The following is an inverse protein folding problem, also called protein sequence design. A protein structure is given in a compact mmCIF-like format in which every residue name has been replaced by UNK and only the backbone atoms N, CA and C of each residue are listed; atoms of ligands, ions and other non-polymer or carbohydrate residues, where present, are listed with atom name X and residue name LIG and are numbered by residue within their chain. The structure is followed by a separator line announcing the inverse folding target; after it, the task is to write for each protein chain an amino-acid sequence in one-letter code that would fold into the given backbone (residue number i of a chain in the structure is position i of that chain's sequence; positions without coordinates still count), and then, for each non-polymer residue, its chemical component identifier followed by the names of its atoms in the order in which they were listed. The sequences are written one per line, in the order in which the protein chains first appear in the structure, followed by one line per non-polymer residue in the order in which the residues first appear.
data_IF_151313692095
#
_entry.id   IF_151313692095
#
_cell.length_a   1.000
_cell.length_b   1.000
_cell.length_c   1.000
_cell.angle_alpha   90.00
_cell.angle_beta   90.00
_cell.angle_gamma   90.00
#
_symmetry.space_group_name_H-M   'P 1'
#
loop_
_entity.id
_entity.type
_entity.pdbx_description
1 polymer ?
#
# COMPACT_ATOMS: atom_id res chain seq x y z
N UNK A 1 -18.73 17.77 -18.06
CA UNK A 1 -17.46 17.64 -17.02
C UNK A 1 -16.64 15.94 -16.91
N UNK A 2 -16.10 15.79 -17.41
CA UNK A 2 -15.32 14.36 -17.37
C UNK A 2 -14.80 14.15 -15.77
N UNK A 3 -15.22 13.92 -14.51
CA UNK A 3 -14.71 13.67 -13.52
C UNK A 3 -13.44 12.55 -13.84
N UNK A 4 -12.45 13.02 -14.17
CA UNK A 4 -11.15 12.13 -13.62
C UNK A 4 -10.99 11.44 -12.60
N UNK A 5 -11.13 10.31 -12.86
CA UNK A 5 -11.24 9.50 -11.65
C UNK A 5 -9.62 9.92 -10.71
N UNK A 6 -9.46 10.20 -9.29
CA UNK A 6 -8.19 10.48 -8.76
C UNK A 6 -8.01 8.75 -8.84
N UNK A 7 -6.49 9.05 -8.98
CA UNK A 7 -5.60 8.30 -9.18
C UNK A 7 -6.13 7.48 -7.42
N UNK A 8 -6.63 5.98 -6.90
CA UNK A 8 -6.63 5.93 -6.07
C UNK A 8 -5.44 5.10 -5.58
N UNK A 9 -4.90 5.17 -4.38
CA UNK A 9 -3.48 4.27 -3.90
C UNK A 9 -3.80 2.82 -4.25
N UNK A 10 -3.12 2.43 -5.08
CA UNK A 10 -3.00 1.24 -5.68
C UNK A 10 -2.26 0.37 -4.58
N UNK A 11 -1.97 -1.02 -4.37
CA UNK A 11 -0.85 -1.52 -4.22
C UNK A 11 0.19 -1.33 -4.37
N UNK A 12 0.70 -1.01 -5.48
CA UNK A 12 1.98 -0.38 -6.11
C UNK A 12 2.39 0.75 -5.38
N UNK A 13 1.40 1.99 -5.36
CA UNK A 13 2.19 2.79 -4.37
C UNK A 13 2.35 2.45 -3.22
N UNK A 14 1.12 1.90 -2.70
CA UNK A 14 0.96 1.02 -1.44
C UNK A 14 3.35 0.78 -0.90
N UNK A 15 2.99 0.01 -1.73
CA UNK A 15 4.80 -0.61 -1.98
C UNK A 15 5.74 0.21 -1.84
N UNK A 16 5.50 0.94 -3.16
CA UNK A 16 6.62 2.54 -2.94
C UNK A 16 6.37 3.07 -1.49
N UNK A 17 5.51 3.69 -1.02
CA UNK A 17 5.08 4.47 -0.10
C UNK A 17 5.93 3.75 1.41
N UNK A 18 5.44 2.49 1.65
CA UNK A 18 6.59 1.38 2.65
C UNK A 18 8.21 1.84 2.37
N UNK A 19 8.67 1.21 1.22
CA UNK A 19 9.81 1.15 0.78
C UNK A 19 10.66 2.81 1.09
N UNK A 20 9.88 3.84 1.03
CA UNK A 20 10.10 5.13 1.48
C UNK A 20 10.70 5.30 2.89
N UNK A 21 9.57 4.71 3.42
CA UNK A 21 9.48 4.44 5.06
C UNK A 21 10.79 3.71 5.57
N UNK A 22 10.94 2.70 4.95
CA UNK A 22 11.82 1.58 5.33
C UNK A 22 13.77 1.98 4.92
N UNK A 23 13.22 3.06 3.95
CA UNK A 23 14.47 3.94 4.19
C UNK A 23 14.38 4.93 4.23
N UNK A 24 14.12 5.46 5.60
CA UNK A 24 14.02 6.62 5.78
C UNK A 24 14.82 7.50 7.26
N UNK A 25 15.27 8.28 7.34
CA UNK A 25 16.41 9.10 8.36
C UNK A 25 15.96 10.18 8.31
N UNK A 26 16.60 9.90 9.97
CA UNK A 26 15.65 11.41 10.47
C UNK A 26 14.33 11.56 10.90
N UNK A 27 14.36 12.93 11.11
CA UNK A 27 12.69 13.42 12.13
C UNK A 27 11.60 12.81 11.32
N UNK A 28 11.16 11.81 11.25
CA UNK A 28 9.96 11.11 11.13
C UNK A 28 8.70 11.67 10.97
N UNK A 29 7.88 12.37 9.89
CA UNK A 29 6.56 13.11 10.48
C UNK A 29 5.38 12.62 9.48
N UNK A 30 4.08 12.73 9.49
CA UNK A 30 3.34 12.73 7.92
C UNK A 30 3.46 13.70 7.18
N UNK A 31 3.75 14.76 7.17
CA UNK A 31 4.16 15.92 6.53
C UNK A 31 5.35 15.61 5.62
N UNK A 32 5.72 15.53 6.52
CA UNK A 32 7.27 15.12 5.30
C UNK A 32 7.01 13.40 4.80
N UNK A 33 6.25 12.53 4.98
CA UNK A 33 5.94 11.68 4.30
C UNK A 33 5.47 11.95 3.13
N UNK A 34 4.74 12.93 3.05
CA UNK A 34 3.37 13.21 1.98
C UNK A 34 4.52 14.42 1.05
N UNK A 35 5.54 14.87 1.47
CA UNK A 35 6.45 15.31 0.74
C UNK A 35 7.03 14.67 -0.26
N UNK A 36 7.86 13.27 0.92
CA UNK A 36 8.50 12.53 0.48
C UNK A 36 7.81 11.67 -1.18
N UNK A 37 6.52 11.39 -0.63
CA UNK A 37 5.73 10.38 -1.87
C UNK A 37 5.46 11.92 -3.37
N UNK A 38 4.91 12.52 -2.92
CA UNK A 38 4.63 13.84 -3.50
C UNK A 38 5.69 13.87 -4.53
N UNK A 39 7.38 13.51 -4.34
CA UNK A 39 8.33 13.85 -4.75
C UNK A 39 8.65 12.74 -5.54
N UNK A 40 8.37 11.68 -5.22
CA UNK A 40 8.60 10.21 -5.82
C UNK A 40 7.65 9.97 -6.98
N UNK A 41 6.45 9.98 -6.25
CA UNK A 41 5.21 9.74 -7.29
C UNK A 41 4.57 10.63 -8.32
N UNK A 42 4.75 11.79 -7.95
CA UNK A 42 4.38 13.22 -8.95
C UNK A 42 2.84 13.37 -7.90
N UNK A 43 2.41 12.90 -7.09
CA UNK A 43 0.89 12.98 -6.54
C UNK A 43 1.15 13.34 -4.97
N UNK A 44 0.19 14.08 -4.64
CA UNK A 44 0.06 14.53 -3.64
C UNK A 44 -1.09 13.72 -2.91
N UNK A 45 -0.88 13.21 -1.56
CA UNK A 45 -1.73 12.43 -0.91
C UNK A 45 -2.35 12.98 0.52
N UNK A 46 -3.44 13.05 1.09
CA UNK A 46 -3.82 13.41 2.38
C UNK A 46 -3.13 12.54 3.63
N UNK A 47 -2.83 13.19 4.81
CA UNK A 47 -2.82 12.16 5.85
C UNK A 47 -3.31 11.63 5.75
N UNK A 48 -5.08 11.49 5.84
CA UNK A 48 -6.43 10.58 6.04
C UNK A 48 -5.57 9.19 4.76
N UNK A 49 -5.91 9.88 3.98
CA UNK A 49 -5.38 8.56 3.01
C UNK A 49 -4.26 7.36 3.40
N UNK A 50 -3.22 7.93 3.28
CA UNK A 50 -2.20 7.47 3.70
C UNK A 50 -2.68 6.40 5.39
N UNK A 51 -2.80 6.84 6.29
CA UNK A 51 -3.35 6.44 7.53
C UNK A 51 -4.35 5.42 7.43
N UNK A 52 -5.21 5.34 6.78
CA UNK A 52 -6.19 4.66 6.22
C UNK A 52 -5.75 3.09 5.81
N UNK A 53 -4.32 3.25 4.97
CA UNK A 53 -4.10 1.98 4.37
C UNK A 53 -2.76 1.45 6.16
N UNK A 54 -3.64 0.17 6.36
CA UNK A 54 -2.58 -0.32 7.48
C UNK A 54 -1.70 -0.64 7.13
N UNK A 55 -1.31 -1.46 5.78
CA UNK A 55 0.43 -1.64 5.72
C UNK A 55 0.76 -0.07 5.81
N UNK A 56 0.55 0.92 5.46
CA UNK A 56 1.23 2.02 5.15
C UNK A 56 1.21 2.70 7.03
N UNK A 57 0.37 2.65 7.52
CA UNK A 57 0.34 2.90 9.39
C UNK A 57 1.13 2.28 9.72
N UNK A 58 1.23 0.76 9.80
CA UNK A 58 2.05 0.24 10.65
C UNK A 58 3.52 0.17 10.09
N UNK A 59 3.93 0.20 9.10
CA UNK A 59 5.53 0.95 8.45
C UNK A 59 5.52 1.75 9.17
N UNK A 60 4.85 3.17 9.28
CA UNK A 60 5.09 4.35 9.88
C UNK A 60 5.59 4.38 11.19
N UNK A 61 4.21 3.45 12.05
CA UNK A 61 4.70 3.36 13.55
C UNK A 61 5.92 2.80 13.84
N UNK A 62 6.31 1.28 13.12
CA UNK A 62 7.27 0.95 13.23
C UNK A 62 8.32 1.43 13.05
N UNK A 63 8.49 1.93 11.72
CA UNK A 63 10.08 3.17 11.20
C UNK A 63 9.98 3.67 12.66
N UNK A 64 8.79 4.98 12.98
CA UNK A 64 9.07 5.72 13.96
C UNK A 64 9.36 5.66 15.12
N UNK A 65 9.58 4.13 15.60
CA UNK A 65 10.22 3.90 17.09
C UNK A 65 11.33 3.37 17.06
N UNK A 66 11.30 2.66 15.72
CA UNK A 66 13.23 2.85 15.31
C UNK A 66 14.00 3.53 15.76
N UNK A 67 13.17 4.69 15.15
CA UNK A 67 14.16 5.97 14.75
C UNK A 67 14.19 7.15 16.06
N UNK A 68 13.14 6.71 16.92
CA UNK A 68 13.46 7.46 18.29
C UNK A 68 14.35 6.91 19.24
N UNK A 69 14.84 5.37 19.07
CA UNK A 69 15.59 4.81 20.05
C UNK A 69 17.20 5.00 19.48
N UNK A 70 17.41 5.51 17.87
CA UNK A 70 18.78 5.92 16.92
C UNK A 70 19.22 6.92 17.86
N UNK A 71 20.16 7.03 19.25
CA UNK A 71 21.33 8.24 19.12
C UNK A 71 21.69 8.95 17.90
N UNK A 72 21.64 9.94 17.41
CA UNK A 72 22.64 10.25 15.97
C UNK A 72 24.42 9.85 16.67
N UNK A 73 24.62 8.86 16.39
CA UNK A 73 26.01 8.59 16.86
C UNK A 73 26.39 8.51 14.86
N UNK A 74 26.93 9.28 14.47
CA UNK A 74 27.76 9.46 13.30
C UNK A 74 29.01 8.66 13.22
N UNK A 75 28.80 7.22 13.01
CA UNK A 75 30.09 6.55 12.45
C UNK A 75 30.68 7.25 11.56
N UNK A 76 32.08 7.93 11.34
CA UNK A 76 32.60 8.16 10.25
C UNK A 76 33.01 7.03 9.45
N UNK A 77 32.23 6.48 8.43
CA UNK A 77 32.81 5.53 8.32
C UNK A 77 34.13 5.71 6.77
N UNK A 78 35.15 4.76 7.45
CA UNK A 78 36.51 4.82 6.57
C UNK A 78 36.80 4.52 5.33
N UNK A 79 35.12 4.55 4.34
CA UNK A 79 35.77 4.13 2.90
C UNK A 79 33.64 4.37 2.33
N UNK A 80 33.91 4.99 1.22
CA UNK A 80 32.97 4.86 0.18
C UNK A 80 31.88 3.69 0.01
N UNK A 81 32.69 2.65 -0.35
CA UNK A 81 32.43 0.89 -0.42
C UNK A 81 31.33 0.81 0.70
N UNK A 82 31.94 0.65 2.10
CA UNK A 82 31.59 0.45 3.07
C UNK A 82 30.58 1.66 3.65
N UNK A 83 30.42 2.56 3.32
CA UNK A 83 29.31 3.51 3.35
C UNK A 83 28.14 2.93 2.72
N UNK A 84 27.94 2.98 1.68
CA UNK A 84 27.06 2.27 0.51
C UNK A 84 26.55 0.15 1.06
N UNK A 85 27.44 0.04 1.30
CA UNK A 85 27.14 -1.35 2.12
C UNK A 85 26.10 -1.69 3.46
N UNK A 86 26.83 -0.24 4.26
CA UNK A 86 26.08 -0.34 5.55
C UNK A 86 24.64 0.03 5.25
N UNK A 87 24.26 1.30 4.83
CA UNK A 87 23.07 1.79 4.20
C UNK A 87 22.21 0.64 3.45
N UNK A 88 22.82 -0.10 2.95
CA UNK A 88 22.09 -1.12 2.64
C UNK A 88 21.69 -2.28 3.68
N UNK A 89 22.17 -2.35 4.52
CA UNK A 89 22.26 -3.26 5.16
C UNK A 89 21.14 -2.45 6.61
N UNK A 90 21.19 -1.94 6.49
CA UNK A 90 20.69 -0.59 7.35
C UNK A 90 19.08 -0.74 6.77
N UNK A 91 18.80 -0.68 5.28
CA UNK A 91 17.86 -0.48 4.75
C UNK A 91 17.09 -2.17 4.80
N UNK A 92 17.92 -2.91 4.52
CA UNK A 92 17.27 -4.49 5.03
C UNK A 92 17.08 -5.00 6.38
N UNK A 93 17.89 -4.58 7.04
CA UNK A 93 17.01 -4.66 8.85
C UNK A 93 15.86 -3.62 8.86
N UNK A 94 15.80 -2.54 8.29
CA UNK A 94 14.30 -1.87 8.35
C UNK A 94 13.08 -2.63 8.08
N UNK A 95 13.38 -3.11 6.48
CA UNK A 95 12.57 -3.99 5.79
C UNK A 95 12.20 -5.21 6.83
N UNK A 96 13.10 -5.81 7.52
CA UNK A 96 12.85 -7.21 7.92
C UNK A 96 12.35 -6.66 9.37
N UNK A 97 12.48 -5.26 10.02
CA UNK A 97 11.82 -5.12 11.08
C UNK A 97 9.97 -5.30 10.73
N UNK A 98 10.18 -4.09 9.86
CA UNK A 98 8.58 -4.22 9.38
C UNK A 98 7.81 -5.49 8.93
N UNK A 99 8.49 -6.06 7.88
CA UNK A 99 8.20 -7.54 7.77
C UNK A 99 8.06 -8.67 8.97
N UNK A 100 8.30 -8.43 10.07
CA UNK A 100 8.41 -8.98 10.66
C UNK A 100 6.90 -8.87 11.62
N UNK A 101 6.64 -7.11 12.13
CA UNK A 101 5.63 -7.05 12.16
C UNK A 101 4.72 -6.96 11.57
N UNK A 102 4.49 -6.89 10.37
CA UNK A 102 3.18 -7.68 9.64
C UNK A 102 3.04 -8.49 9.66
N UNK A 103 4.07 -9.64 9.98
CA UNK A 103 3.64 -10.91 10.18
C UNK A 103 2.83 -11.32 11.11
N UNK A 104 3.39 -10.83 12.25
CA UNK A 104 3.07 -11.00 13.55
C UNK A 104 1.28 -10.45 13.68
N UNK A 105 1.01 -9.15 12.92
CA UNK A 105 -0.17 -8.61 12.79
C UNK A 105 -1.75 -9.66 12.16
N UNK A 106 -0.33 -10.38 10.80
CA UNK A 106 -1.53 -11.06 10.56
C UNK A 106 -1.56 -12.43 10.75
N UNK A 107 -0.39 -12.91 11.71
CA UNK A 107 -1.28 -13.99 12.72
C UNK A 107 -1.78 -13.84 13.74
N UNK A 108 -1.69 -12.89 14.20
CA UNK A 108 -2.82 -12.29 15.10
C UNK A 108 -4.23 -12.02 15.08
N UNK A 109 -4.43 -11.51 13.43
CA UNK A 109 -5.66 -11.61 12.87
C UNK A 109 -6.02 -12.97 12.10
N UNK A 110 -5.29 -13.95 11.79
CA UNK A 110 -5.28 -15.97 11.89
C UNK A 110 -5.96 -16.05 13.09
N UNK A 111 -5.34 -16.33 13.99
CA UNK A 111 -5.83 -16.27 15.47
C UNK A 111 -7.12 -15.74 15.83
N UNK A 112 -7.33 -14.86 15.88
CA UNK A 112 -8.79 -14.51 15.74
C UNK A 112 -10.14 -14.94 14.92
N UNK A 113 -9.77 -15.05 13.69
CA UNK A 113 -10.61 -15.87 12.48
C UNK A 113 -10.72 -17.29 13.21
N UNK A 114 -9.75 -17.68 13.34
CA UNK A 114 -9.56 -19.51 13.71
C UNK A 114 -10.12 -19.70 14.95
N UNK A 115 -10.40 -18.60 15.95
CA UNK A 115 -11.11 -18.71 17.20
C UNK A 115 -12.90 -18.46 16.65
N UNK A 116 -12.90 -17.54 16.00
CA UNK A 116 -14.57 -16.91 15.86
C UNK A 116 -15.02 -17.87 14.77
N UNK A 117 -14.02 -18.98 13.93
CA UNK A 117 -14.69 -19.70 13.20
C UNK A 117 -15.33 -20.78 13.65
N UNK A 118 -14.39 -21.26 14.75
CA UNK A 118 -14.42 -22.55 16.00
C UNK A 118 -15.67 -22.76 16.76
N UNK A 119 -16.21 -21.02 17.12
CA UNK A 119 -17.35 -20.64 17.84
C UNK A 119 -18.34 -21.03 16.76
N UNK A 120 -18.29 -20.79 15.29
CA UNK A 120 -19.19 -21.01 14.25
C UNK A 120 -19.27 -22.48 13.76
N UNK A 121 -18.75 -23.55 14.72
CA UNK A 121 -18.43 -24.69 13.96
C UNK A 121 -17.70 -25.06 12.79
N UNK A 122 -17.25 -24.45 12.00
CA UNK A 122 -16.51 -24.47 11.11
C UNK A 122 -15.14 -25.21 11.54
N UNK A 123 -14.79 -25.82 10.12
CA UNK A 123 -13.26 -26.83 10.54
C UNK A 123 -12.05 -26.23 9.42
N UNK A 124 -11.07 -26.28 10.20
CA UNK A 124 -9.69 -25.38 9.48
C UNK A 124 -9.56 -26.41 7.92
N UNK A 125 -10.06 -27.26 7.63
CA UNK A 125 -10.52 -27.70 6.16
C UNK A 125 -11.56 -26.65 5.60
N UNK A 126 -12.35 -26.96 5.93
CA UNK A 126 -13.42 -25.58 5.34
C UNK A 126 -12.50 -24.44 4.89
N UNK A 127 -11.62 -23.84 6.09
CA UNK A 127 -11.41 -22.64 5.98
C UNK A 127 -9.80 -21.97 5.01
N UNK A 128 -9.57 -23.59 4.32
CA UNK A 128 -9.05 -23.94 3.54
C UNK A 128 -9.23 -23.73 2.40
N UNK A 129 -10.48 -23.72 2.02
CA UNK A 129 -10.67 -24.03 0.34
C UNK A 129 -10.37 -22.58 -0.37
N UNK A 130 -10.19 -22.80 -1.73
CA UNK A 130 -9.91 -22.03 -2.43
C UNK A 130 -10.58 -20.37 -3.15
N UNK A 131 -10.61 -19.90 -2.89
CA UNK A 131 -11.11 -18.64 -2.84
C UNK A 131 -11.85 -18.48 -4.56
N UNK A 132 -13.28 -18.44 -4.57
CA UNK A 132 -14.13 -18.80 -5.96
C UNK A 132 -13.40 -17.99 -6.84
N UNK A 133 -12.87 -18.16 -8.27
CA UNK A 133 -12.70 -17.63 -9.57
C UNK A 133 -13.03 -16.56 -9.99
N UNK A 134 -12.59 -14.97 -9.24
CA UNK A 134 -13.55 -13.93 -9.83
C UNK A 134 -13.48 -13.52 -11.46
N UNK A 135 -14.76 -13.86 -12.11
CA UNK A 135 -15.00 -13.74 -13.31
C UNK A 135 -15.14 -12.05 -13.65
N UNK A 136 -13.89 -11.52 -13.50
CA UNK A 136 -13.92 -9.71 -14.23
C UNK A 136 -14.50 -9.68 -15.66
N UNK A 137 -15.39 -9.87 -15.88
CA UNK A 137 -16.11 -9.14 -16.89
C UNK A 137 -16.51 -7.96 -17.01
N UNK A 138 -15.81 -7.44 -18.27
CA UNK A 138 -16.06 -5.90 -18.34
C UNK A 138 -17.38 -5.44 -18.37
N UNK A 139 -18.08 -4.90 -17.77
CA UNK A 139 -19.17 -4.29 -18.12
C UNK A 139 -19.55 -3.84 -19.28
N UNK A 140 -20.37 -4.65 -20.37
CA UNK A 140 -20.44 -4.18 -21.80
C UNK A 140 -21.14 -3.03 -21.32
N UNK A 141 -19.89 -1.79 -22.18
CA UNK A 141 -20.49 -0.66 -22.62
C UNK A 141 -22.31 -0.65 -22.78
N UNK A 142 -22.93 -0.30 -22.24
CA UNK A 142 -23.96 0.28 -22.59
C UNK A 142 -24.13 2.02 -23.60
N UNK A 143 -24.57 1.44 -24.37
CA UNK A 143 -24.63 2.44 -25.31
C UNK A 143 -23.84 2.71 -26.65
N UNK A 144 -24.08 1.51 -27.65
CA UNK A 144 -23.67 2.05 -28.74
C UNK A 144 -25.25 1.65 -29.58
N UNK A 145 -25.87 2.74 -29.19
CA UNK A 145 -26.96 3.26 -30.16
C UNK A 145 -26.83 3.89 -31.22
N UNK A 146 -27.05 3.10 -32.49
CA UNK A 146 -26.63 3.21 -33.64
C UNK A 146 -27.59 4.61 -34.10
N UNK A 147 -26.72 5.60 -34.95
CA UNK A 147 -27.75 6.61 -35.35
C UNK A 147 -28.37 5.86 -36.55
N UNK A 148 -29.87 6.13 -36.19
CA UNK A 148 -30.56 6.07 -37.17
C UNK A 148 -30.46 7.62 -37.94
N UNK A 149 -29.58 7.58 -38.76
CA UNK A 149 -29.79 8.54 -40.59
C UNK A 149 -31.77 9.20 -40.87
N UNK A 150 -31.73 10.28 -40.60
CA UNK A 150 -32.70 11.17 -41.42
C UNK A 150 -32.32 10.67 -42.75
N UNK A 151 -34.10 10.36 -43.36
CA UNK A 151 -34.17 10.60 -44.88
C UNK A 151 -35.22 10.96 -45.33
N UNK A 152 -35.36 12.50 -45.40
CA UNK A 152 -36.57 13.03 -46.14
C UNK A 152 -37.16 12.47 -47.29
N UNK A 153 -38.09 11.65 -47.63
CA UNK A 153 -38.94 12.06 -48.99
C UNK A 153 -40.65 12.21 -48.83
N UNK A 154 -41.02 13.62 -48.67
CA UNK A 154 -42.20 13.97 -49.40
C UNK A 154 -43.01 13.16 -50.61
N UNK A 155 -44.35 12.92 -50.35
CA UNK A 155 -44.97 13.14 -51.84
C UNK A 155 -46.78 12.68 -51.44
N UNK A 156 -47.15 13.56 -51.49
CA UNK A 156 -48.99 13.98 -51.93
C UNK A 156 -50.12 13.72 -51.02
#
# INVERSE_FOLDING_TARGET
MTRIRERNLDDKVVTIIVEVLDGWNGRLTWEALIEAVEKREGLRYTRQTLHRHERIRLAFTVRKRALSGQSAESRAVASPELQVALERIARLEAENQRLAAENNALLEQFARWAYNAQTRNLTEDFLNHPLPAVDRQRSKPLHAVAKRTAASKNRR
#
